data_IF_940661630670
#
_entry.id   IF_940661630670
#
_cell.length_a   1.000
_cell.length_b   1.000
_cell.length_c   1.000
_cell.angle_alpha   90.00
_cell.angle_beta   90.00
_cell.angle_gamma   90.00
#
_symmetry.space_group_name_H-M   'P 1'
#
loop_
_entity.id
_entity.type
_entity.pdbx_description
1 polymer ?
#
# COMPACT_ATOMS: atom_id res chain seq x y z
N UNK A 1 -11.59 -5.38 -20.60
CA UNK A 1 -13.13 -6.04 -19.93
C UNK A 1 -12.93 -5.60 -18.40
N UNK A 2 -13.82 -4.84 -17.86
CA UNK A 2 -13.92 -4.03 -15.79
C UNK A 2 -14.63 -5.36 -15.73
N UNK A 3 -13.75 -6.69 -14.93
CA UNK A 3 -14.32 -7.82 -14.54
C UNK A 3 -15.39 -7.57 -12.97
N UNK A 4 -15.11 -6.07 -12.82
CA UNK A 4 -15.47 -5.71 -11.29
C UNK A 4 -16.66 -5.15 -11.81
N UNK A 5 -17.41 -4.76 -12.32
CA UNK A 5 -18.54 -4.40 -12.82
C UNK A 5 -19.70 -5.05 -12.84
N UNK A 6 -19.54 -6.19 -12.89
CA UNK A 6 -20.98 -7.48 -12.92
C UNK A 6 -20.33 -8.10 -11.52
N UNK A 7 -19.39 -7.62 -11.00
CA UNK A 7 -19.59 -8.07 -9.12
C UNK A 7 -20.70 -7.22 -8.41
N UNK A 8 -19.83 -5.87 -8.72
CA UNK A 8 -20.91 -4.89 -7.88
C UNK A 8 -22.55 -4.56 -8.33
N UNK A 9 -22.80 -5.48 -9.17
CA UNK A 9 -24.05 -5.52 -9.43
C UNK A 9 -25.05 -6.37 -8.60
N UNK A 10 -24.84 -7.27 -8.10
CA UNK A 10 -24.86 -8.55 -6.86
C UNK A 10 -25.34 -7.84 -5.32
N UNK A 11 -26.08 -7.77 -4.33
CA UNK A 11 -26.20 -7.41 -3.22
C UNK A 11 -25.21 -8.33 -1.85
N UNK A 12 -24.78 -8.93 -2.58
CA UNK A 12 -24.51 -10.14 -1.96
C UNK A 12 -22.97 -10.03 -1.57
N UNK A 13 -22.38 -8.77 -2.51
CA UNK A 13 -21.13 -8.52 -2.22
C UNK A 13 -21.00 -7.25 -1.05
N UNK A 14 -21.85 -6.71 -0.78
CA UNK A 14 -22.27 -5.32 -0.23
C UNK A 14 -22.30 -6.10 1.39
N UNK A 15 -21.89 -7.28 1.05
CA UNK A 15 -22.12 -7.96 2.60
C UNK A 15 -20.94 -7.86 3.18
N UNK A 16 -20.68 -6.84 4.78
CA UNK A 16 -19.22 -6.51 5.29
C UNK A 16 -18.05 -7.71 5.34
N UNK A 17 -18.55 -9.17 5.90
CA UNK A 17 -17.74 -10.30 5.72
C UNK A 17 -17.36 -10.42 4.32
N UNK A 18 -17.52 -10.47 3.30
CA UNK A 18 -17.16 -10.71 2.18
C UNK A 18 -16.52 -9.74 1.15
N UNK A 19 -16.88 -8.05 1.37
CA UNK A 19 -15.75 -7.46 1.18
C UNK A 19 -14.45 -7.04 1.86
N UNK A 20 -14.09 -7.89 3.55
CA UNK A 20 -13.19 -8.28 3.83
C UNK A 20 -12.36 -9.48 3.40
N UNK A 21 -13.12 -10.11 2.88
CA UNK A 21 -12.42 -11.39 2.23
C UNK A 21 -12.23 -10.76 0.90
N UNK A 22 -13.26 -9.82 0.08
CA UNK A 22 -12.69 -9.57 -1.09
C UNK A 22 -10.98 -8.38 -1.02
N UNK A 23 -10.90 -7.94 0.06
CA UNK A 23 -9.81 -6.89 0.17
C UNK A 23 -8.58 -7.62 0.43
N UNK A 24 -8.82 -8.53 1.51
CA UNK A 24 -7.55 -9.77 2.06
C UNK A 24 -7.39 -10.52 0.84
N UNK A 25 -7.96 -10.99 -0.05
CA UNK A 25 -7.44 -11.88 -1.18
C UNK A 25 -6.62 -10.39 -2.11
N UNK A 26 -7.38 -9.80 -2.22
CA UNK A 26 -6.92 -8.48 -3.64
C UNK A 26 -5.36 -8.07 -2.79
N UNK A 27 -5.24 -7.99 -1.34
CA UNK A 27 -4.47 -7.19 -1.04
C UNK A 27 -3.42 -8.47 -0.96
N UNK A 28 -3.39 -9.22 -0.62
CA UNK A 28 -2.33 -10.88 -0.87
C UNK A 28 -1.83 -10.90 -2.04
N UNK A 29 -2.80 -10.30 -3.71
CA UNK A 29 -2.52 -10.41 -5.03
C UNK A 29 -1.33 -9.48 -5.44
N UNK A 30 -1.64 -8.38 -4.77
CA UNK A 30 -1.45 -7.19 -5.20
C UNK A 30 0.27 -7.15 -4.17
N UNK A 31 0.26 -7.40 -3.04
CA UNK A 31 1.19 -7.91 -2.58
C UNK A 31 2.42 -8.72 -3.23
N UNK A 32 2.22 -10.04 -3.55
CA UNK A 32 2.81 -11.12 -3.75
C UNK A 32 3.50 -10.53 -5.73
N UNK A 33 2.38 -9.57 -6.71
CA UNK A 33 2.71 -8.67 -7.55
C UNK A 33 4.02 -7.33 -7.17
N UNK A 34 3.91 -6.93 -6.24
CA UNK A 34 4.78 -6.00 -5.53
C UNK A 34 5.74 -6.71 -4.79
N UNK A 35 6.09 -7.54 -4.93
CA UNK A 35 7.30 -8.31 -3.73
C UNK A 35 8.23 -8.77 -4.47
N UNK A 36 7.87 -8.94 -5.88
CA UNK A 36 8.68 -8.85 -7.12
C UNK A 36 9.80 -7.98 -7.48
N UNK A 37 9.39 -6.63 -7.64
CA UNK A 37 10.21 -5.53 -7.89
C UNK A 37 10.73 -5.40 -6.28
N UNK A 38 10.60 -5.01 -5.29
CA UNK A 38 10.60 -4.76 -4.05
C UNK A 38 12.04 -5.68 -3.92
N UNK A 39 12.05 -7.00 -4.15
CA UNK A 39 12.81 -8.02 -4.04
C UNK A 39 14.15 -7.51 -4.76
N UNK A 40 14.09 -7.26 -5.77
CA UNK A 40 14.87 -6.90 -7.03
C UNK A 40 15.71 -5.55 -6.99
N UNK A 41 14.86 -4.47 -6.07
CA UNK A 41 15.33 -3.38 -5.39
C UNK A 41 15.83 -3.25 -4.31
N UNK A 42 15.69 -4.01 -3.46
CA UNK A 42 15.87 -4.26 -2.39
C UNK A 42 17.67 -4.97 -2.55
N UNK A 43 17.43 -6.38 -3.13
CA UNK A 43 18.87 -6.89 -3.42
C UNK A 43 19.95 -5.93 -4.35
N UNK A 44 19.22 -5.38 -5.07
CA UNK A 44 20.12 -4.51 -5.97
C UNK A 44 20.88 -3.26 -5.21
N UNK A 45 19.87 -2.69 -4.02
CA UNK A 45 20.53 -1.52 -3.47
C UNK A 45 21.73 -1.92 -2.05
N UNK A 46 21.42 -3.42 -1.85
CA UNK A 46 22.23 -3.98 -0.54
C UNK A 46 23.25 -4.43 -1.16
N UNK A 47 23.11 -5.04 -2.91
CA UNK A 47 24.81 -4.89 -3.25
C UNK A 47 25.43 -3.55 -3.58
N UNK A 48 25.01 -2.74 -4.33
CA UNK A 48 25.24 -1.53 -4.26
C UNK A 48 26.04 -0.17 -2.88
N UNK A 49 25.77 -1.07 -2.27
CA UNK A 49 26.00 -0.92 -0.46
C UNK A 49 27.05 -1.63 -0.34
N UNK A 50 26.97 -2.90 -0.78
CA UNK A 50 28.24 -3.63 -0.37
C UNK A 50 29.02 -3.49 -1.35
N UNK A 51 29.26 -3.41 -2.53
CA UNK A 51 30.34 -2.73 -4.07
C UNK A 51 31.05 -1.19 -3.60
N UNK A 52 30.36 -0.54 -2.49
CA UNK A 52 30.44 0.76 -2.57
C UNK A 52 31.47 1.25 -0.71
N UNK A 53 31.25 0.11 -0.52
CA UNK A 53 31.87 -0.30 1.15
C UNK A 53 30.79 0.45 2.08
N UNK A 54 29.73 1.04 1.53
CA UNK A 54 29.24 2.01 2.94
C UNK A 54 28.76 1.37 4.13
N UNK A 55 29.07 0.45 4.37
CA UNK A 55 28.70 0.18 6.08
C UNK A 55 29.47 -1.21 6.31
N UNK A 56 30.17 -1.67 7.58
CA UNK A 56 31.26 -2.19 7.96
C UNK A 56 30.16 -3.44 8.63
N UNK A 57 28.85 -2.56 9.09
CA UNK A 57 27.98 -3.86 9.98
C UNK A 57 27.08 -4.74 8.65
N UNK A 58 27.20 -5.97 9.26
CA UNK A 58 26.18 -6.47 7.94
C UNK A 58 24.33 -6.46 8.34
N UNK A 59 24.29 -6.19 9.16
CA UNK A 59 22.81 -5.63 9.72
C UNK A 59 22.17 -4.89 8.94
N UNK A 60 23.28 -3.64 8.23
CA UNK A 60 22.23 -2.47 7.40
C UNK A 60 21.92 -3.05 6.67
N UNK A 61 22.33 -4.16 5.61
CA UNK A 61 22.51 -4.72 4.58
C UNK A 61 20.60 -5.32 4.70
N UNK A 62 20.67 -6.32 5.67
CA UNK A 62 19.32 -6.76 5.95
C UNK A 62 18.53 -5.80 6.46
N UNK A 63 18.43 -4.75 7.18
CA UNK A 63 17.30 -3.79 7.86
C UNK A 63 17.13 -3.06 6.48
N UNK A 64 18.18 -2.59 5.69
CA UNK A 64 17.48 -2.27 4.27
C UNK A 64 16.77 -2.85 3.44
N UNK A 65 17.10 -4.30 3.07
CA UNK A 65 16.19 -4.92 2.28
C UNK A 65 14.80 -4.93 2.68
N UNK A 66 14.95 -5.26 4.23
CA UNK A 66 12.95 -5.36 5.23
C UNK A 66 12.79 -4.36 4.65
N UNK A 67 13.61 -3.28 5.06
CA UNK A 67 12.57 -1.63 4.87
C UNK A 67 11.82 -1.51 3.60
N UNK A 68 12.86 -2.07 2.56
CA UNK A 68 11.99 -2.01 1.17
C UNK A 68 10.67 -2.75 0.90
N UNK A 69 10.93 -3.90 1.24
CA UNK A 69 9.36 -4.79 1.46
C UNK A 69 8.71 -4.21 2.18
N UNK A 70 9.02 -3.30 3.53
CA UNK A 70 7.82 -2.84 4.36
C UNK A 70 7.53 -1.78 3.48
N UNK A 71 7.89 -1.16 2.87
CA UNK A 71 7.46 0.08 1.97
C UNK A 71 6.41 -0.37 0.91
N UNK A 72 7.26 -1.33 0.26
CA UNK A 72 6.14 -2.13 -1.01
C UNK A 72 5.04 -2.55 -0.54
N UNK A 73 4.66 -2.92 0.58
CA UNK A 73 3.99 -3.65 1.79
C UNK A 73 2.88 -2.65 2.24
N UNK A 74 3.27 -1.30 2.36
CA UNK A 74 2.89 0.17 2.95
C UNK A 74 1.87 0.80 1.71
N UNK A 75 2.81 0.91 0.88
CA UNK A 75 1.97 1.82 -0.45
C UNK A 75 0.79 0.94 -1.37
N UNK A 76 0.85 -0.48 -1.09
CA UNK A 76 -0.12 -1.53 -1.81
C UNK A 76 -0.95 -1.89 -0.88
N UNK A 77 -1.07 -1.64 0.64
CA UNK A 77 -2.05 -1.58 1.44
C UNK A 77 -3.14 -0.14 1.37
N UNK A 78 -2.48 1.01 1.22
CA UNK A 78 -2.77 2.73 1.28
C UNK A 78 -3.29 2.48 0.18
N UNK A 79 -2.89 2.11 -1.19
CA UNK A 79 -3.93 2.25 -2.34
C UNK A 79 -4.99 1.61 -2.52
N UNK A 80 -4.86 0.68 -1.80
CA UNK A 80 -6.09 -0.75 -2.04
C UNK A 80 -7.50 0.18 -0.98
N UNK A 81 -6.60 0.58 0.00
CA UNK A 81 -8.33 1.28 1.41
C UNK A 81 -8.41 2.37 0.50
N UNK A 82 -7.75 3.51 -0.06
CA UNK A 82 -8.00 4.59 -0.42
C UNK A 82 -9.08 4.05 -1.63
N UNK A 83 -8.64 2.84 -2.67
CA UNK A 83 -9.70 2.47 -3.77
C UNK A 83 -10.58 2.11 -3.15
N UNK A 84 -10.86 1.62 -2.01
CA UNK A 84 -11.91 0.82 -1.40
C UNK A 84 -13.19 1.73 -0.96
N UNK A 85 -12.43 2.74 0.16
CA UNK A 85 -12.84 3.53 0.55
C UNK A 85 -13.68 4.68 -0.52
N UNK A 86 -12.73 5.37 -1.39
CA UNK A 86 -13.25 6.40 -2.22
C UNK A 86 -13.65 5.87 -3.66
N UNK A 87 -13.93 4.92 -4.31
CA UNK A 87 -13.78 4.15 -5.37
C UNK A 87 -13.60 5.42 -6.34
N UNK A 88 -12.44 5.57 -6.94
CA UNK A 88 -12.12 6.48 -7.31
C UNK A 88 -12.45 6.81 -9.01
N UNK A 89 -12.87 5.57 -9.48
CA UNK A 89 -13.20 4.84 -11.10
C UNK A 89 -14.37 5.02 -11.54
N UNK A 90 -15.44 5.82 -12.22
CA UNK A 90 -16.17 5.36 -12.97
C UNK A 90 -16.37 4.08 -13.97
N UNK A 91 -17.43 3.57 -14.15
CA UNK A 91 -17.41 2.43 -15.19
C UNK A 91 -16.57 2.45 -16.61
N UNK A 92 -16.52 3.53 -17.06
CA UNK A 92 -15.80 3.74 -18.09
C UNK A 92 -14.61 4.47 -17.51
N UNK A 93 -13.86 4.33 -16.59
CA UNK A 93 -12.01 3.88 -15.90
C UNK A 93 -11.76 5.64 -15.60
N UNK A 94 -12.43 6.43 -16.09
CA UNK A 94 -12.41 7.77 -15.76
C UNK A 94 -12.37 8.36 -14.06
N UNK A 95 -10.91 9.18 -14.02
CA UNK A 95 -11.37 9.70 -12.35
C UNK A 95 -11.93 10.52 -12.09
N UNK A 96 -12.67 10.44 -11.72
CA UNK A 96 -13.78 11.85 -11.30
C UNK A 96 -13.65 12.28 -9.96
N UNK A 97 -13.22 11.43 -8.94
CA UNK A 97 -12.96 12.15 -7.55
C UNK A 97 -12.31 13.06 -7.32
N UNK A 98 -12.47 14.17 -6.98
CA UNK A 98 -11.24 15.39 -6.40
C UNK A 98 -11.20 14.90 -5.39
N UNK A 99 -11.41 13.95 -4.24
CA UNK A 99 -10.89 12.96 -2.77
C UNK A 99 -10.11 12.53 -3.25
N UNK A 100 -10.17 11.90 -4.04
CA UNK A 100 -8.74 10.80 -4.21
C UNK A 100 -8.12 11.40 -4.79
N UNK A 101 -7.95 12.83 -5.50
CA UNK A 101 -6.69 13.28 -5.94
C UNK A 101 -5.88 13.91 -4.94
N UNK A 102 -6.65 14.63 -4.10
CA UNK A 102 -6.44 15.52 -2.51
C UNK A 102 -5.58 14.28 -2.39
N UNK A 103 -5.93 13.01 -1.59
CA UNK A 103 -5.47 12.18 -1.03
C UNK A 103 -4.25 11.49 -1.28
N UNK A 104 -4.42 11.60 -3.05
CA UNK A 104 -3.19 11.34 -3.79
C UNK A 104 -1.75 12.28 -3.42
N UNK A 105 -2.30 13.17 -3.88
CA UNK A 105 -1.22 15.00 -3.83
C UNK A 105 -1.15 14.77 -2.53
N UNK A 106 -1.68 14.49 -1.36
CA UNK A 106 -1.32 14.77 -0.27
C UNK A 106 -0.25 13.36 0.47
N UNK A 107 -0.54 12.10 -0.06
CA UNK A 107 0.66 10.90 -0.11
C UNK A 107 1.81 11.14 -0.40
N UNK A 108 1.78 11.60 -1.20
CA UNK A 108 3.12 12.19 -2.87
C UNK A 108 3.27 13.31 -1.51
N UNK A 109 2.90 14.34 -1.08
CA UNK A 109 3.63 15.41 -0.58
C UNK A 109 4.50 15.23 0.98
N UNK A 110 3.89 14.27 1.69
CA UNK A 110 4.49 13.20 2.66
C UNK A 110 5.27 12.92 2.23
N UNK A 111 5.66 12.03 1.00
CA UNK A 111 6.54 11.42 0.77
C UNK A 111 7.77 11.99 0.07
N UNK A 112 7.39 13.06 -0.19
CA UNK A 112 8.76 14.21 -0.77
C UNK A 112 9.67 14.75 0.72
N UNK A 113 8.36 15.03 1.67
CA UNK A 113 8.90 16.13 2.79
C UNK A 113 9.86 14.45 3.55
N UNK A 114 9.59 13.48 3.28
CA UNK A 114 10.32 12.23 4.19
C UNK A 114 11.82 12.16 3.41
N UNK A 115 11.39 12.37 2.18
CA UNK A 115 13.03 12.24 1.32
C UNK A 115 14.02 12.78 1.70
N UNK A 116 13.88 14.12 2.38
CA UNK A 116 14.49 15.03 2.93
C UNK A 116 15.16 15.18 4.34
N UNK A 117 14.51 13.56 4.86
CA UNK A 117 15.03 13.62 6.04
C UNK A 117 16.08 12.48 6.40
N UNK A 118 17.08 12.69 6.84
CA UNK A 118 18.02 11.86 6.99
C UNK A 118 18.00 11.40 8.22
N UNK A 119 18.10 9.88 7.95
CA UNK A 119 18.42 9.07 9.47
C UNK A 119 19.15 7.88 8.99
N UNK A 120 19.55 7.00 10.47
CA UNK A 120 20.22 6.50 10.41
C UNK A 120 19.56 4.91 10.34
N UNK A 121 20.01 4.18 9.38
CA UNK A 121 19.09 3.05 8.79
C UNK A 121 18.78 2.23 9.16
N UNK A 122 19.32 1.73 10.84
CA UNK A 122 18.14 0.92 11.72
C UNK A 122 17.40 1.70 12.33
N UNK A 123 17.11 3.04 12.28
CA UNK A 123 16.41 3.54 12.86
C UNK A 123 15.16 3.58 12.11
N UNK A 124 15.78 4.07 10.89
CA UNK A 124 14.47 4.17 9.61
C UNK A 124 14.02 2.79 9.45
N UNK A 125 14.68 1.66 9.13
CA UNK A 125 13.99 0.11 9.15
C UNK A 125 13.32 -0.18 10.62
N UNK A 126 13.54 0.27 11.78
CA UNK A 126 12.53 0.17 13.18
C UNK A 126 11.46 0.69 12.76
N UNK A 127 11.18 1.90 12.63
CA UNK A 127 10.41 2.90 11.94
C UNK A 127 9.14 2.56 11.55
N UNK A 128 9.89 2.19 10.08
CA UNK A 128 8.94 1.72 9.06
C UNK A 128 8.44 0.36 8.99
N UNK A 129 9.07 -0.77 9.86
CA UNK A 129 8.39 -1.91 10.01
C UNK A 129 7.47 -1.66 11.02
N UNK A 130 7.49 -0.59 12.03
CA UNK A 130 6.48 -0.46 12.89
C UNK A 130 4.88 0.20 11.85
N UNK A 131 5.49 1.37 11.24
CA UNK A 131 4.37 1.89 11.01
C UNK A 131 3.71 1.05 10.00
N UNK A 132 4.31 0.20 9.68
CA UNK A 132 3.44 -0.88 8.26
C UNK A 132 3.08 -1.53 9.39
N UNK A 133 3.41 -2.38 10.46
CA UNK A 133 2.26 -3.32 11.46
C UNK A 133 1.10 -2.31 11.79
N UNK A 134 1.30 -1.20 12.19
CA UNK A 134 0.60 -0.38 13.21
C UNK A 134 -1.04 0.19 11.74
N UNK A 135 -0.14 0.77 10.31
CA UNK A 135 -1.14 1.11 9.69
C UNK A 135 -1.84 -0.70 8.85
N UNK A 136 -1.36 -1.19 8.93
CA UNK A 136 -1.94 -2.24 8.43
C UNK A 136 -3.29 -2.88 9.13
N UNK A 137 -2.99 -2.73 10.59
CA UNK A 137 -4.25 -2.86 11.52
C UNK A 137 -5.44 -1.96 11.34
N UNK A 138 -4.99 -0.81 11.46
CA UNK A 138 -5.96 0.52 11.18
C UNK A 138 -6.38 0.35 9.68
N UNK A 139 -5.81 -0.14 8.85
CA UNK A 139 -6.03 -0.34 7.34
C UNK A 139 -7.40 -1.84 7.37
N UNK A 140 -7.16 -2.13 8.44
CA UNK A 140 -8.13 -3.66 8.33
C UNK A 140 -8.98 -3.10 9.05
N UNK A 141 -9.10 -2.42 10.05
CA UNK A 141 -10.22 -1.64 10.79
C UNK A 141 -11.44 -0.75 10.20
N UNK A 142 -10.65 0.03 9.29
CA UNK A 142 -11.25 1.58 8.67
C UNK A 142 -11.78 0.55 7.74
N UNK A 143 -11.10 -0.95 6.82
CA UNK A 143 -12.02 -1.13 5.79
C UNK A 143 -12.96 -2.32 6.14
N UNK A 144 -12.56 -2.77 7.36
CA UNK A 144 -14.16 -3.50 8.36
C UNK A 144 -15.55 -2.22 8.77
N UNK A 145 -14.93 -1.27 9.10
CA UNK A 145 -15.61 -0.63 9.65
C UNK A 145 -16.75 0.67 8.38
N UNK A 146 -15.94 1.12 7.40
CA UNK A 146 -15.97 2.11 6.53
C UNK A 146 -16.99 1.31 5.35
N UNK A 147 -16.25 0.48 4.65
CA UNK A 147 -16.70 -0.53 3.06
C UNK A 147 -18.00 -0.50 3.47
N UNK A 148 -18.62 -0.89 4.35
CA UNK A 148 -19.73 -1.17 4.18
C UNK A 148 -20.69 0.15 4.27
N UNK A 149 -20.65 1.01 3.98
CA UNK A 149 -21.05 2.19 3.99
C UNK A 149 -20.78 3.34 3.25
N UNK A 150 -19.50 3.30 2.35
CA UNK A 150 -19.09 3.92 1.28
C UNK A 150 -19.23 2.92 0.19
N UNK A 151 -18.93 1.40 -0.17
CA UNK A 151 -19.45 1.06 -1.49
C UNK A 151 -20.99 1.32 -2.00
N UNK A 152 -21.22 2.40 -2.66
CA UNK A 152 -22.07 2.48 -3.48
C UNK A 152 -21.74 3.03 -4.98
N UNK A 153 -21.81 2.41 -6.04
CA UNK A 153 -21.89 3.10 -7.38
C UNK A 153 -22.16 4.39 -7.01
N UNK A 154 -21.56 5.51 -7.93
CA UNK A 154 -21.96 6.51 -8.10
C UNK A 154 -22.14 6.68 -9.64
N UNK A 155 -23.54 6.75 -10.00
CA UNK A 155 -23.97 7.18 -11.45
C UNK A 155 -23.55 7.97 -12.06
#
# INVERSE_FOLDING_TARGET
>A
MNCDHSLLTYSFYKKPGFVLKLFQIRLREIMKINAVPAIVIGAGLALILFASGGTDNPLNYAVLFVSILCMSLFFSIHYLTVYYLLQPYNAATEMKSGTYQLVLSGTYFVCFMMMRVKMPLLVFGLVCIGFCVLYSIVASILVYRFAPKTFKLRS
#
